data_IF_545309171193
#
_entry.id   IF_545309171193
#
_cell.length_a   1.000
_cell.length_b   1.000
_cell.length_c   1.000
_cell.angle_alpha   90.00
_cell.angle_beta   90.00
_cell.angle_gamma   90.00
#
_symmetry.space_group_name_H-M   'P 1'
#
loop_
_entity.id
_entity.type
_entity.pdbx_description
1 polymer ?
#
# COMPACT_ATOMS: atom_id res chain seq x y z
N UNK A 1 15.02 -11.14 -23.86
CA UNK A 1 16.26 -10.59 -22.44
C UNK A 1 15.85 -11.58 -21.46
N UNK A 2 16.59 -12.83 -20.63
CA UNK A 2 15.70 -12.90 -19.17
C UNK A 2 15.97 -11.98 -18.50
N UNK A 3 14.85 -11.77 -17.78
CA UNK A 3 14.70 -10.94 -16.30
C UNK A 3 15.33 -11.92 -15.07
N UNK A 4 16.39 -10.91 -14.39
CA UNK A 4 16.76 -11.00 -13.49
C UNK A 4 15.85 -11.76 -12.39
N UNK A 5 16.17 -13.32 -12.60
CA UNK A 5 15.67 -13.88 -11.14
C UNK A 5 15.34 -13.30 -10.16
N UNK A 6 15.84 -11.96 -9.75
CA UNK A 6 15.55 -11.26 -8.58
C UNK A 6 14.50 -10.29 -8.59
N UNK A 7 14.15 -10.09 -10.28
CA UNK A 7 13.06 -8.89 -10.68
C UNK A 7 11.97 -9.61 -10.14
N UNK A 8 11.79 -11.02 -11.37
CA UNK A 8 10.54 -11.80 -11.02
C UNK A 8 10.03 -12.14 -9.55
N UNK A 9 11.18 -12.45 -8.58
CA UNK A 9 10.70 -12.63 -7.60
C UNK A 9 10.10 -11.38 -6.78
N UNK A 10 10.47 -10.54 -6.86
CA UNK A 10 10.53 -9.60 -6.30
C UNK A 10 8.89 -8.97 -6.71
N UNK A 11 8.55 -9.01 -8.28
CA UNK A 11 7.23 -9.16 -9.03
C UNK A 11 6.45 -10.14 -8.07
N UNK A 12 6.53 -11.48 -7.98
CA UNK A 12 6.00 -12.12 -7.11
C UNK A 12 5.50 -12.04 -5.88
N UNK A 13 6.44 -11.52 -4.69
CA UNK A 13 5.94 -11.10 -3.84
C UNK A 13 5.18 -9.78 -3.66
N UNK A 14 5.60 -8.90 -4.41
CA UNK A 14 4.73 -7.91 -4.75
C UNK A 14 3.18 -8.05 -4.90
N UNK A 15 3.07 -8.61 -6.24
CA UNK A 15 1.94 -9.26 -6.67
C UNK A 15 0.82 -9.86 -5.59
N UNK A 16 1.43 -10.54 -4.70
CA UNK A 16 0.45 -11.26 -3.33
C UNK A 16 0.60 -10.40 -2.17
N UNK A 17 1.84 -9.48 -1.89
CA UNK A 17 1.79 -8.87 -0.48
C UNK A 17 0.64 -7.89 -0.70
N UNK A 18 1.05 -6.87 -1.78
CA UNK A 18 -0.05 -5.56 -1.45
C UNK A 18 -1.75 -6.34 -1.47
N UNK A 19 -2.08 -6.77 -2.54
CA UNK A 19 -3.78 -7.43 -2.57
C UNK A 19 -4.28 -7.99 -1.26
N UNK A 20 -3.14 -8.97 -0.66
CA UNK A 20 -3.22 -9.30 0.80
C UNK A 20 -3.69 -8.30 1.83
N UNK A 21 -2.80 -7.04 1.62
CA UNK A 21 -2.46 -6.27 2.35
C UNK A 21 -4.16 -5.66 2.42
N UNK A 22 -4.05 -5.16 1.46
CA UNK A 22 -5.88 -4.41 0.86
C UNK A 22 -6.93 -5.72 1.33
N UNK A 23 -6.95 -7.05 1.27
CA UNK A 23 -7.91 -7.33 1.37
C UNK A 23 -8.18 -7.73 2.67
N UNK A 24 -7.13 -8.10 3.75
CA UNK A 24 -6.69 -8.02 5.11
C UNK A 24 -7.81 -7.20 5.78
N UNK A 25 -6.95 -5.73 5.39
CA UNK A 25 -7.48 -4.18 5.59
C UNK A 25 -8.94 -4.14 5.30
N UNK A 26 -9.51 -4.60 4.22
CA UNK A 26 -11.10 -4.42 3.75
C UNK A 26 -11.75 -5.28 5.13
N UNK A 27 -11.55 -6.35 5.69
CA UNK A 27 -11.80 -7.47 6.47
C UNK A 27 -11.87 -6.94 7.83
N UNK A 28 -10.77 -6.91 8.11
CA UNK A 28 -10.42 -5.76 9.75
C UNK A 28 -11.31 -4.64 9.78
N UNK A 29 -11.45 -3.82 9.05
CA UNK A 29 -12.05 -2.57 9.32
C UNK A 29 -13.52 -2.54 9.33
N UNK A 30 -14.07 -3.08 9.26
CA UNK A 30 -15.96 -3.18 8.99
C UNK A 30 -15.83 -3.78 10.76
N UNK A 31 -15.31 -4.90 11.13
CA UNK A 31 -15.28 -5.91 11.43
C UNK A 31 -14.90 -4.55 13.69
N UNK A 32 -13.78 -3.78 13.29
CA UNK A 32 -12.92 -2.90 13.88
C UNK A 32 -13.82 -1.77 13.93
N UNK A 33 -14.36 -1.16 13.66
CA UNK A 33 -15.66 -0.26 13.10
C UNK A 33 -16.88 -0.16 13.94
N UNK A 34 -17.22 -1.36 13.88
CA UNK A 34 -18.79 -2.48 14.43
C UNK A 34 -18.22 -2.46 16.16
N UNK A 35 -16.78 -2.72 16.50
CA UNK A 35 -17.24 -3.31 17.65
C UNK A 35 -16.38 -1.74 18.18
N UNK A 36 -15.99 -0.87 17.68
CA UNK A 36 -15.76 0.80 18.51
C UNK A 36 -17.24 1.37 18.79
N UNK A 37 -18.07 0.75 17.53
CA UNK A 37 -19.21 1.61 17.02
C UNK A 37 -20.37 1.65 17.96
N UNK A 38 -20.43 -0.45 18.01
CA UNK A 38 -21.78 -0.96 18.33
C UNK A 38 -22.88 -0.34 17.47
N UNK A 39 -24.17 0.01 18.21
CA UNK A 39 -25.36 0.53 18.23
C UNK A 39 -25.26 1.75 17.01
N UNK A 40 -24.46 2.32 16.88
CA UNK A 40 -24.16 3.89 16.33
C UNK A 40 -23.02 3.61 15.05
N UNK A 41 -23.07 2.10 14.50
CA UNK A 41 -22.14 1.79 14.06
C UNK A 41 -22.55 2.81 12.46
N UNK A 42 -21.45 2.99 11.26
CA UNK A 42 -21.88 3.59 10.57
C UNK A 42 -23.05 3.05 9.04
N UNK A 43 -23.41 3.40 8.23
CA UNK A 43 -24.31 2.68 7.32
C UNK A 43 -23.32 2.00 6.28
N UNK A 44 -22.39 2.23 5.98
CA UNK A 44 -21.44 1.07 5.28
C UNK A 44 -20.89 -0.42 6.22
N UNK A 45 -20.93 -0.39 7.41
CA UNK A 45 -20.48 -1.31 8.13
C UNK A 45 -21.68 -2.23 8.52
N UNK A 46 -23.09 -1.39 8.97
CA UNK A 46 -24.25 -2.02 9.28
C UNK A 46 -24.87 -3.18 7.92
N UNK A 47 -24.23 -2.16 6.80
CA UNK A 47 -24.24 -2.93 5.22
C UNK A 47 -23.50 -4.74 5.40
N UNK A 48 -22.55 -4.82 5.70
CA UNK A 48 -21.93 -6.03 6.26
C UNK A 48 -22.17 -6.58 7.27
N UNK A 49 -23.10 -5.98 8.22
CA UNK A 49 -22.83 -6.54 9.92
C UNK A 49 -22.88 -8.09 9.68
N UNK A 50 -23.86 -8.96 8.46
CA UNK A 50 -24.18 -10.25 8.95
C UNK A 50 -22.24 -10.54 8.50
N UNK A 51 -21.77 -10.49 7.90
CA UNK A 51 -20.34 -11.15 7.94
C UNK A 51 -19.25 -10.93 9.12
N UNK A 52 -19.75 -9.76 9.67
CA UNK A 52 -19.24 -9.30 10.71
C UNK A 52 -19.48 -10.23 11.92
N UNK A 53 -20.95 -10.20 11.90
CA UNK A 53 -21.04 -11.08 13.14
C UNK A 53 -20.85 -12.80 12.94
N UNK A 54 -20.19 -12.94 11.61
CA UNK A 54 -20.21 -14.65 11.43
C UNK A 54 -18.49 -14.38 11.98
N UNK A 55 -17.45 -13.25 11.55
CA UNK A 55 -15.84 -13.21 11.84
C UNK A 55 -16.51 -13.03 13.41
N UNK A 56 -17.09 -12.64 14.58
CA UNK A 56 -17.24 -12.25 15.58
C UNK A 56 -17.39 -14.12 16.30
N UNK A 57 -18.44 -14.55 15.79
CA UNK A 57 -19.17 -15.93 15.97
C UNK A 57 -17.68 -16.32 16.23
N UNK A 58 -16.95 -17.04 14.90
CA UNK A 58 -15.35 -17.50 14.90
C UNK A 58 -14.71 -17.30 15.86
N UNK A 59 -14.54 -15.60 16.18
CA UNK A 59 -13.90 -15.18 17.09
C UNK A 59 -13.88 -16.10 18.41
N UNK A 60 -15.17 -16.24 19.05
CA UNK A 60 -15.65 -16.63 20.07
C UNK A 60 -15.33 -17.91 19.84
N UNK A 61 -15.77 -19.11 19.42
CA UNK A 61 -14.97 -20.32 18.99
C UNK A 61 -13.48 -20.44 19.22
N UNK A 62 -12.84 -19.78 18.41
CA UNK A 62 -11.38 -20.20 18.19
C UNK A 62 -10.41 -19.26 19.88
N UNK A 63 -11.08 -18.48 20.14
CA UNK A 63 -10.57 -17.79 21.18
C UNK A 63 -11.67 -17.41 22.32
N UNK A 64 -12.45 -18.40 23.00
CA UNK A 64 -13.40 -18.12 24.06
C UNK A 64 -12.57 -17.02 24.67
N UNK A 65 -13.29 -16.12 25.52
CA UNK A 65 -12.66 -15.30 26.67
C UNK A 65 -12.03 -13.82 26.11
N UNK A 66 -11.45 -14.02 24.64
CA UNK A 66 -10.24 -12.85 24.46
C UNK A 66 -11.72 -11.94 24.01
N UNK A 67 -10.77 -10.90 24.28
CA UNK A 67 -11.39 -9.46 23.76
C UNK A 67 -11.34 -9.43 22.26
N UNK A 68 -12.97 -9.29 21.99
CA UNK A 68 -12.63 -9.10 20.54
C UNK A 68 -12.15 -7.47 19.73
N UNK A 69 -12.24 -6.75 20.32
CA UNK A 69 -11.02 -5.27 19.61
C UNK A 69 -9.76 -5.44 19.65
N UNK A 70 -9.27 -6.15 20.91
CA UNK A 70 -7.80 -6.59 21.12
C UNK A 70 -7.34 -7.80 19.84
N UNK A 71 -8.51 -9.02 20.13
CA UNK A 71 -8.39 -10.40 18.77
C UNK A 71 -8.00 -9.73 17.59
N UNK A 72 -9.03 -8.81 17.32
CA UNK A 72 -8.42 -8.55 15.34
C UNK A 72 -7.62 -7.05 15.41
N UNK A 73 -7.67 -6.59 16.41
CA UNK A 73 -6.91 -5.47 16.03
C UNK A 73 -4.99 -6.05 15.93
N UNK A 74 -5.11 -6.96 16.64
CA UNK A 74 -3.44 -7.96 16.21
C UNK A 74 -3.24 -7.91 15.01
N UNK A 75 -4.59 -8.37 14.01
CA UNK A 75 -3.82 -9.13 12.89
C UNK A 75 -3.82 -7.87 11.68
N UNK A 76 -3.89 -6.37 12.35
CA UNK A 76 -3.99 -5.42 11.70
C UNK A 76 -2.06 -4.56 11.81
N UNK A 77 -1.43 -5.46 12.22
CA UNK A 77 0.15 -5.41 12.45
C UNK A 77 0.68 -6.09 10.76
N UNK A 78 -0.25 -7.05 10.49
CA UNK A 78 0.27 -7.59 9.27
C UNK A 78 -0.29 -6.51 8.06
N UNK A 79 -1.53 -5.68 8.24
CA UNK A 79 -1.63 -5.05 7.10
C UNK A 79 -0.58 -4.03 6.87
N UNK A 80 -0.06 -3.66 8.31
CA UNK A 80 1.59 -2.54 7.68
C UNK A 80 2.36 -3.36 6.92
N UNK A 81 3.01 -4.33 7.63
CA UNK A 81 4.04 -5.36 7.15
C UNK A 81 3.39 -5.54 5.44
N UNK A 82 2.27 -5.86 5.07
CA UNK A 82 1.94 -6.20 3.56
C UNK A 82 2.36 -5.14 2.86
N UNK A 83 1.59 -4.35 3.59
CA UNK A 83 2.08 -2.27 2.46
C UNK A 83 2.95 -1.97 2.32
N UNK A 84 4.20 -2.48 3.58
CA UNK A 84 5.60 -2.47 3.45
C UNK A 84 6.26 -3.07 2.55
N UNK A 85 5.92 -4.50 2.30
CA UNK A 85 6.48 -5.60 1.44
C UNK A 85 6.17 -5.25 -0.06
N UNK A 86 4.75 -4.65 -0.31
CA UNK A 86 4.45 -4.71 -1.33
C UNK A 86 4.93 -3.65 -2.05
N UNK A 87 4.93 -2.17 -1.35
CA UNK A 87 5.72 -0.82 -1.67
C UNK A 87 7.14 -1.23 -2.02
N UNK A 88 8.11 -2.01 -1.25
CA UNK A 88 9.32 -2.18 -1.01
C UNK A 88 9.56 -3.14 -2.55
N UNK A 89 8.71 -4.28 -2.86
CA UNK A 89 8.45 -4.87 -3.97
C UNK A 89 8.23 -4.11 -4.99
N UNK A 90 7.32 -3.29 -5.13
CA UNK A 90 6.96 -2.23 -6.00
C UNK A 90 8.02 -1.34 -6.39
N UNK A 91 8.49 -0.51 -5.54
CA UNK A 91 9.23 0.53 -5.67
C UNK A 91 11.29 -0.06 -6.52
N UNK A 92 11.12 -1.49 -5.70
CA UNK A 92 12.69 -1.94 -6.08
C UNK A 92 12.66 -2.57 -7.66
N UNK A 93 11.41 -3.02 -7.80
CA UNK A 93 11.06 -3.29 -9.56
C UNK A 93 11.62 -2.30 -10.73
N UNK A 94 11.11 -1.14 -10.02
CA UNK A 94 10.98 -0.18 -11.21
C UNK A 94 12.41 0.07 -10.64
N UNK A 95 13.33 0.96 -9.44
CA UNK A 95 14.37 1.23 -9.59
C UNK A 95 15.48 0.21 -10.79
N UNK A 96 15.46 -1.03 -10.82
CA UNK A 96 16.41 -1.80 -11.19
C UNK A 96 16.00 -2.15 -12.83
N UNK A 97 15.00 -1.32 -13.38
CA UNK A 97 14.63 -1.31 -14.43
C UNK A 97 15.33 -0.57 -15.80
N UNK A 98 16.71 -0.32 -15.64
CA UNK A 98 18.00 -0.08 -16.79
C UNK A 98 17.54 1.07 -17.84
N UNK A 99 16.11 1.73 -18.08
CA UNK A 99 16.32 2.86 -18.99
C UNK A 99 15.62 4.02 -18.36
N UNK A 100 15.92 5.33 -18.80
CA UNK A 100 16.41 6.99 -18.38
C UNK A 100 15.22 7.40 -17.51
N UNK A 101 14.12 6.71 -17.26
CA UNK A 101 13.13 7.03 -16.66
C UNK A 101 12.72 6.17 -15.26
N UNK A 102 14.04 6.63 -14.47
CA UNK A 102 13.75 5.98 -13.46
C UNK A 102 13.31 6.71 -12.27
N UNK A 103 12.40 5.61 -11.16
CA UNK A 103 12.48 6.37 -9.40
C UNK A 103 13.77 6.31 -9.24
N UNK A 104 14.95 7.32 -8.76
CA UNK A 104 16.15 6.82 -7.89
C UNK A 104 15.84 5.43 -6.87
N UNK A 105 16.83 4.55 -6.81
CA UNK A 105 16.76 3.62 -5.55
C UNK A 105 16.52 4.46 -4.22
N UNK A 106 17.30 5.57 -4.03
CA UNK A 106 17.35 6.26 -2.90
C UNK A 106 15.98 7.84 -3.24
N UNK A 107 14.73 7.27 -3.38
CA UNK A 107 13.88 8.29 -3.30
C UNK A 107 13.79 8.34 -1.94
N UNK A 108 13.51 9.37 -1.50
CA UNK A 108 13.44 9.16 0.61
C UNK A 108 12.02 9.46 1.01
N UNK A 109 10.87 9.37 -0.26
CA UNK A 109 10.01 8.95 0.06
C UNK A 109 9.43 7.96 0.27
N UNK A 110 9.90 6.95 -0.48
CA UNK A 110 9.65 5.15 -0.06
C UNK A 110 10.57 5.32 1.04
N UNK A 111 11.85 5.86 1.75
CA UNK A 111 11.78 6.06 3.33
C UNK A 111 11.66 6.26 4.23
N UNK A 112 10.90 7.78 3.69
CA UNK A 112 9.47 7.96 5.10
C UNK A 112 8.50 7.24 5.27
N UNK A 113 7.85 6.69 3.82
CA UNK A 113 6.83 5.64 3.77
C UNK A 113 7.08 4.38 4.78
N UNK A 114 8.46 3.58 4.37
CA UNK A 114 8.79 2.44 5.14
C UNK A 114 9.22 2.82 6.73
N UNK A 115 9.68 3.90 6.78
CA UNK A 115 9.74 4.31 8.35
C UNK A 115 7.96 4.42 9.33
N UNK A 116 7.73 5.28 8.39
CA UNK A 116 6.00 5.47 8.80
C UNK A 116 5.24 4.22 8.90
N UNK A 117 5.57 3.26 8.33
CA UNK A 117 4.71 2.13 8.74
C UNK A 117 5.26 1.47 9.32
N UNK A 118 6.44 1.36 9.52
CA UNK A 118 7.66 0.45 10.80
C UNK A 118 6.96 1.33 11.60
N UNK A 119 7.23 2.40 12.25
CA UNK A 119 6.70 3.03 13.42
C UNK A 119 5.18 2.72 13.98
N UNK A 120 4.06 2.88 12.56
CA UNK A 120 2.51 2.66 12.93
C UNK A 120 2.59 0.96 13.49
N UNK A 121 3.28 0.13 12.93
CA UNK A 121 3.20 -1.43 13.56
C UNK A 121 3.62 -1.40 14.98
N UNK A 122 4.73 -1.09 15.12
CA UNK A 122 5.06 -1.16 16.23
C UNK A 122 3.96 -0.27 16.98
N UNK A 123 3.80 0.77 16.46
CA UNK A 123 2.58 1.55 17.67
C UNK A 123 1.77 0.59 17.67
N UNK A 124 0.94 -0.01 16.63
CA UNK A 124 0.16 -1.07 16.65
C UNK A 124 0.09 -1.73 18.10
N UNK A 125 1.50 -2.87 18.14
CA UNK A 125 1.53 -4.24 18.55
C UNK A 125 0.99 -4.16 20.15
N UNK A 126 1.78 -2.54 20.63
CA UNK A 126 1.66 -1.98 21.83
C UNK A 126 0.24 -1.61 22.90
N UNK A 127 -0.99 -1.44 21.74
CA UNK A 127 -1.95 -1.68 23.02
C UNK A 127 -2.47 -3.02 22.39
N UNK A 128 -2.24 -3.59 21.40
CA UNK A 128 -2.93 -4.78 21.17
C UNK A 128 -2.55 -6.20 21.82
N UNK A 129 -1.12 -5.70 21.78
CA UNK A 129 -0.86 -7.55 22.93
C UNK A 129 -0.52 -6.82 23.89
N UNK A 130 -0.18 -5.64 24.49
CA UNK A 130 0.10 -4.89 25.84
C UNK A 130 -1.13 -5.11 26.94
N UNK A 131 -1.75 -4.58 25.76
CA UNK A 131 -3.50 -3.85 26.40
C UNK A 131 -3.49 -2.71 26.86
N UNK A 132 -5.17 -1.96 26.89
CA UNK A 132 -5.27 -0.78 27.05
C UNK A 132 -4.57 0.04 28.16
N UNK A 133 -4.55 -0.95 29.70
CA UNK A 133 -4.03 -0.68 30.81
C UNK A 133 -2.60 -0.37 31.10
N UNK A 134 -1.79 -0.94 29.88
CA UNK A 134 -0.30 -1.06 29.60
C UNK A 134 -0.16 0.65 29.42
N UNK A 135 1.20 0.42 29.96
CA UNK A 135 2.25 1.44 29.44
C UNK A 135 2.49 1.99 28.31
N UNK A 136 2.20 0.75 27.37
CA UNK A 136 2.13 0.63 25.72
C UNK A 136 1.00 1.31 25.08
N UNK A 137 0.44 1.78 25.95
CA UNK A 137 -1.37 2.14 25.38
C UNK A 137 -0.74 3.56 24.91
N UNK A 138 0.45 3.87 25.81
CA UNK A 138 0.96 5.78 25.19
C UNK A 138 1.19 5.34 23.45
N UNK A 139 1.51 4.24 23.03
CA UNK A 139 2.37 4.17 21.69
C UNK A 139 1.13 4.63 20.95
N UNK A 140 -0.48 4.61 20.97
CA UNK A 140 -1.54 5.62 20.20
C UNK A 140 -1.28 6.89 19.39
N UNK A 141 -0.79 8.03 20.15
CA UNK A 141 -0.27 8.80 19.75
C UNK A 141 0.37 8.95 19.05
N UNK A 142 1.97 7.92 19.13
CA UNK A 142 2.68 7.50 17.51
C UNK A 142 2.10 6.83 16.68
N UNK A 143 1.16 6.17 16.76
CA UNK A 143 0.37 5.52 15.36
C UNK A 143 -0.19 6.71 14.88
N UNK A 144 -0.81 7.67 15.19
CA UNK A 144 -1.21 8.76 14.51
C UNK A 144 -0.50 9.66 13.71
N UNK A 145 0.55 9.99 14.63
CA UNK A 145 1.77 10.95 14.11
C UNK A 145 2.48 10.09 12.61
N UNK A 146 2.74 8.71 12.85
CA UNK A 146 2.79 7.80 11.76
C UNK A 146 1.95 8.25 10.82
N UNK A 147 0.47 7.71 11.03
CA UNK A 147 -0.43 7.78 10.12
C UNK A 147 -0.11 9.05 9.55
N UNK A 148 0.01 9.90 9.95
CA UNK A 148 0.24 11.60 9.38
C UNK A 148 1.49 11.21 8.21
N UNK A 149 2.20 10.91 8.61
CA UNK A 149 3.62 10.82 7.68
C UNK A 149 3.17 9.88 6.71
N UNK A 150 2.52 8.19 6.58
CA UNK A 150 2.14 7.98 5.76
C UNK A 150 1.11 8.95 4.35
N UNK A 151 -0.02 9.40 4.78
CA UNK A 151 -0.52 10.38 4.26
C UNK A 151 0.30 11.61 3.29
N UNK A 152 1.83 12.32 4.17
CA UNK A 152 2.27 12.87 3.57
C UNK A 152 3.60 12.22 2.60
N UNK A 153 4.27 11.43 3.19
CA UNK A 153 5.01 10.15 2.05
C UNK A 153 4.20 9.56 1.14
N UNK A 154 2.85 9.42 1.35
CA UNK A 154 2.49 8.60 -0.20
C UNK A 154 2.14 9.68 -1.37
N UNK A 155 1.87 11.24 -0.43
CA UNK A 155 1.54 12.07 -1.99
C UNK A 155 3.04 12.41 -2.16
N UNK A 156 3.76 13.03 -1.92
CA UNK A 156 5.39 12.68 -2.03
C UNK A 156 5.70 11.63 -2.83
N UNK A 157 5.54 10.59 -2.69
CA UNK A 157 5.82 9.40 -3.53
C UNK A 157 5.07 9.14 -4.68
N UNK A 158 3.84 9.61 -4.50
CA UNK A 158 3.50 9.75 -5.86
C UNK A 158 3.49 10.79 -6.84
N UNK A 159 3.71 11.83 -6.51
CA UNK A 159 4.83 13.18 -7.11
C UNK A 159 5.48 12.83 -7.83
N UNK A 160 6.21 12.05 -7.12
CA UNK A 160 8.09 11.55 -7.63
C UNK A 160 7.67 10.66 -8.45
N UNK A 161 6.69 9.91 -8.54
CA UNK A 161 6.15 8.74 -9.63
C UNK A 161 5.74 9.95 -11.09
N UNK A 162 4.99 10.58 -10.76
CA UNK A 162 4.45 11.61 -12.28
C UNK A 162 5.76 12.32 -12.55
N UNK A 163 6.63 12.77 -11.68
CA UNK A 163 7.74 13.19 -12.32
C UNK A 163 8.69 12.47 -12.49
N UNK A 164 9.30 11.81 -12.16
CA UNK A 164 10.07 10.56 -13.15
C UNK A 164 9.45 9.71 -14.50
N UNK A 165 8.17 10.13 -14.71
CA UNK A 165 7.78 9.05 -15.83
C UNK A 165 7.86 7.47 -15.87
N UNK A 166 8.34 7.27 -14.68
CA UNK A 166 9.06 5.88 -14.14
C UNK A 166 7.46 4.58 -14.44
N UNK A 167 6.37 5.00 -14.15
CA UNK A 167 5.25 4.95 -14.21
C UNK A 167 3.90 4.76 -14.74
N UNK A 168 3.24 4.11 -15.38
CA UNK A 168 1.52 5.06 -15.69
C UNK A 168 1.45 6.03 -14.92
N UNK A 169 1.00 7.43 -15.21
CA UNK A 169 0.49 7.98 -14.84
C UNK A 169 -0.23 7.76 -13.41
N UNK A 170 -1.60 7.09 -14.03
CA UNK A 170 -2.11 6.90 -13.16
C UNK A 170 -1.98 6.28 -11.63
N UNK A 171 -0.69 5.75 -11.83
CA UNK A 171 -0.45 5.41 -10.43
C UNK A 171 -0.43 6.57 -9.18
N UNK A 172 0.44 7.45 -9.99
CA UNK A 172 0.79 8.63 -9.10
C UNK A 172 -0.16 9.49 -8.31
N UNK A 173 -1.46 9.16 -9.46
CA UNK A 173 -2.25 9.69 -9.05
C UNK A 173 -2.84 8.90 -7.73
N UNK A 174 -3.25 7.64 -8.09
CA UNK A 174 -3.46 6.34 -7.19
C UNK A 174 -2.99 6.96 -5.65
N UNK A 175 -1.34 7.15 -5.53
CA UNK A 175 -0.73 7.48 -4.25
C UNK A 175 -1.09 8.99 -4.01
N UNK A 176 -1.56 9.76 -4.81
CA UNK A 176 -1.31 11.22 -4.29
C UNK A 176 -2.90 11.36 -3.48
N UNK A 177 -3.92 10.73 -4.60
CA UNK A 177 -5.56 10.52 -3.72
C UNK A 177 -5.68 9.77 -3.02
N UNK A 178 -4.74 8.27 -2.39
CA UNK A 178 -4.91 7.39 -1.14
C UNK A 178 -4.67 8.92 -0.08
N UNK A 179 -4.55 9.62 0.05
CA UNK A 179 -4.53 10.60 1.14
C UNK A 179 -5.60 11.54 1.58
N UNK A 180 -6.70 12.18 0.81
CA UNK A 180 -7.70 12.71 0.82
C UNK A 180 -8.70 11.39 1.35
N UNK A 181 -8.49 10.59 0.33
CA UNK A 181 -9.30 9.18 0.24
C UNK A 181 -9.08 8.19 2.30
N UNK A 182 -7.97 8.49 2.60
CA UNK A 182 -8.24 8.30 3.76
C UNK A 182 -8.33 8.45 4.78
N UNK A 183 -8.79 10.00 4.76
CA UNK A 183 -10.02 10.66 5.41
C UNK A 183 -11.18 10.55 5.38
N UNK A 184 -11.70 10.12 4.24
CA UNK A 184 -12.86 9.92 3.44
C UNK A 184 -13.40 8.96 3.94
N UNK A 185 -12.48 7.49 4.05
CA UNK A 185 -12.70 6.18 4.37
C UNK A 185 -12.53 6.47 6.33
N UNK A 186 -12.04 6.95 7.22
CA UNK A 186 -11.94 6.97 8.42
C UNK A 186 -13.22 7.68 8.84
N UNK A 187 -14.00 8.77 8.18
CA UNK A 187 -15.12 9.51 8.39
C UNK A 187 -16.40 8.74 8.08
N UNK A 188 -16.03 7.51 6.79
CA UNK A 188 -17.26 7.08 6.77
C UNK A 188 -17.23 5.61 7.36
N UNK A 189 -16.63 5.28 8.02
CA UNK A 189 -15.73 3.97 8.39
C UNK A 189 -16.35 4.14 10.39
N UNK A 190 -16.07 5.70 10.14
CA UNK A 190 -16.19 5.56 11.71
C UNK A 190 -15.07 5.39 12.92
N UNK A 191 -13.90 5.12 12.56
CA UNK A 191 -12.79 4.23 12.43
C UNK A 191 -11.68 4.83 12.26
N UNK A 192 -11.09 5.77 12.81
CA UNK A 192 -9.82 6.44 12.75
C UNK A 192 -8.42 6.01 12.59
N UNK A 193 -8.22 4.76 13.89
CA UNK A 193 -7.12 4.45 13.87
C UNK A 193 -6.31 3.18 12.31
N UNK A 194 -7.58 2.82 11.79
CA UNK A 194 -7.49 2.05 10.83
C UNK A 194 -8.00 2.32 9.56
N UNK A 195 -9.04 2.96 9.38
CA UNK A 195 -9.66 3.49 8.66
C UNK A 195 -8.80 4.22 7.17
N UNK A 196 -7.73 4.95 7.70
CA UNK A 196 -6.41 5.42 6.81
C UNK A 196 -6.11 5.01 5.50
N UNK A 197 -6.02 3.37 6.78
CA UNK A 197 -4.84 2.80 5.92
C UNK A 197 -5.40 1.84 4.69
N UNK A 198 -6.64 1.58 4.42
CA UNK A 198 -7.24 0.90 3.55
C UNK A 198 -6.87 1.92 1.76
N UNK A 199 -7.27 2.97 1.78
CA UNK A 199 -6.50 3.79 0.12
C UNK A 199 -5.03 3.49 0.46
N UNK A 200 -4.40 3.49 1.37
CA UNK A 200 -3.06 3.33 1.05
C UNK A 200 -2.51 2.02 0.27
N UNK A 201 -3.30 1.17 1.55
CA UNK A 201 -3.17 -0.70 1.08
C UNK A 201 -3.73 -0.63 -0.89
N UNK A 202 -4.90 -0.28 -0.51
CA UNK A 202 -5.65 0.28 -2.17
C UNK A 202 -4.50 0.63 -3.45
N UNK A 203 -3.86 1.18 -3.06
CA UNK A 203 -2.77 1.85 -4.04
C UNK A 203 -1.57 1.17 -3.82
N UNK A 204 -1.31 0.91 -3.16
CA UNK A 204 -0.02 -0.35 -3.46
C UNK A 204 -0.17 -1.69 -3.87
N UNK A 205 -1.56 -2.24 -3.61
CA UNK A 205 -1.91 -3.56 -4.62
C UNK A 205 -2.14 -3.03 -6.30
N UNK A 206 -2.74 -1.98 -6.72
CA UNK A 206 -2.89 -1.32 -7.94
C UNK A 206 -1.64 -1.58 -8.71
N UNK A 207 -0.46 -0.81 -7.29
CA UNK A 207 1.04 -0.79 -8.27
C UNK A 207 1.31 -2.09 -8.51
N UNK A 208 1.33 -2.71 -7.41
CA UNK A 208 1.54 -4.08 -7.95
C UNK A 208 1.03 -5.02 -8.69
N UNK A 209 0.12 -5.05 -8.91
CA UNK A 209 -0.53 -5.70 -10.12
C UNK A 209 -0.59 -5.03 -11.69
N UNK A 210 -0.78 -3.65 -11.46
CA UNK A 210 -1.23 -2.79 -12.59
C UNK A 210 0.62 -2.00 -13.49
N UNK A 211 1.52 -2.62 -12.34
CA UNK A 211 2.72 -2.28 -12.49
C UNK A 211 3.84 -3.28 -13.32
N UNK A 212 2.99 -4.02 -13.81
CA UNK A 212 3.29 -5.34 -14.77
C UNK A 212 3.36 -5.22 -16.07
N UNK A 213 2.26 -4.30 -16.76
CA UNK A 213 1.73 -4.97 -17.74
C UNK A 213 1.97 -4.14 -18.94
N UNK A 214 2.78 -2.84 -19.19
CA UNK A 214 3.35 -2.14 -20.15
C UNK A 214 4.53 -1.97 -20.08
N UNK A 215 5.38 -3.17 -20.79
CA UNK A 215 6.44 -2.96 -21.51
C UNK A 215 6.49 -1.59 -22.11
N UNK A 216 7.22 -0.35 -22.21
CA UNK A 216 6.95 0.84 -22.92
C UNK A 216 7.00 0.05 -24.40
N UNK A 217 5.61 -0.01 -24.93
CA UNK A 217 5.93 -0.23 -26.21
C UNK A 217 6.15 0.32 -27.05
N UNK A 218 7.43 -0.24 -27.58
CA UNK A 218 7.95 -0.04 -29.22
C UNK A 218 6.87 0.96 -29.97
N UNK A 219 6.61 2.29 -29.91
CA UNK A 219 6.18 2.86 -30.62
C UNK A 219 6.48 2.49 -31.99
N UNK A 220 5.58 1.32 -32.26
CA UNK A 220 5.52 0.60 -33.47
C UNK A 220 4.91 1.70 -34.75
N UNK A 221 5.55 2.50 -35.05
CA UNK A 221 5.23 3.71 -35.92
C UNK A 221 4.15 2.22 -36.83
N UNK A 222 3.50 3.42 -37.64
CA UNK A 222 2.00 2.74 -38.40
C UNK A 222 2.59 1.88 -39.64
N UNK A 223 3.86 1.85 -39.58
CA UNK A 223 4.62 1.73 -40.67
C UNK A 223 5.82 0.06 -40.07
N UNK A 224 5.70 -0.11 -38.55
CA UNK A 224 6.22 -1.72 -38.41
C UNK A 224 7.54 -1.28 -38.60
N UNK A 225 8.20 -0.43 -38.29
CA UNK A 225 9.89 -0.48 -38.03
C UNK A 225 10.03 -0.06 -36.93
N UNK A 226 11.22 -0.60 -36.71
CA UNK A 226 12.23 -0.72 -35.12
C UNK A 226 12.93 0.50 -35.40
N UNK A 227 12.05 1.86 -34.92
CA UNK A 227 13.41 3.09 -35.60
C UNK A 227 14.31 2.71 -34.18
N UNK A 228 15.41 2.00 -34.29
CA UNK A 228 16.90 2.26 -33.52
C UNK A 228 17.02 3.85 -33.50
N UNK A 229 16.57 4.66 -32.55
CA UNK A 229 17.24 6.46 -32.48
C UNK A 229 18.56 6.39 -32.78
N UNK A 230 19.53 5.89 -33.02
CA UNK A 230 20.95 5.72 -32.55
C UNK A 230 21.92 5.18 -33.95
N UNK A 231 21.40 5.67 -35.09
CA UNK A 231 21.94 5.70 -36.12
C UNK A 231 21.71 7.16 -36.96
N UNK A 232 22.24 8.36 -36.47
CA UNK A 232 22.99 9.30 -36.87
C UNK A 232 24.84 9.45 -37.39
N UNK A 233 25.08 8.13 -37.77
CA UNK A 233 26.75 7.99 -38.17
C UNK A 233 26.63 8.13 -39.41
N UNK A 234 26.32 9.79 -39.77
CA UNK A 234 27.08 10.37 -41.43
C UNK A 234 28.29 9.57 -41.06
N UNK A 235 28.99 8.58 -41.69
CA UNK A 235 30.49 8.60 -42.38
C UNK A 235 30.41 8.67 -43.89
N UNK A 236 31.19 9.49 -44.21
CA UNK A 236 31.54 10.50 -45.51
C UNK A 236 31.72 9.77 -47.12
N UNK A 237 31.09 10.18 -47.39
CA UNK A 237 31.61 10.06 -49.10
C UNK A 237 31.96 11.10 -49.75
N UNK A 238 33.26 11.82 -49.35
CA UNK A 238 33.43 12.43 -50.35
C UNK A 238 34.29 11.49 -52.09
N UNK A 239 33.54 12.01 -52.80
CA UNK A 239 34.60 12.08 -54.36
C UNK A 239 33.73 12.47 -55.18
#
# INVERSE_FOLDING_TARGET
MPSDPAVRRRARIGALAGPAGALLCLVLLPVQSKIWNEADSPMLVRAVDPFVQELLGLQREIAPGADAYMFFGRFFVAVYLLCLVGLWAFHHRRADRGGGDHVPRENRWVRVLAIALSIAAVADVGPYWGGLESPFAALFPLEMLALLAIMIGTVGYGIALLRSGSAPRWLGWAFILAAPAALVVAWFSGYFPHGPMLPFTVAVALADVGGGSREPGLAQDADGRVRTENQSIWVSGER
#
